data_IF_834723934733
#
_entry.id   IF_834723934733
#
_cell.length_a   1.000
_cell.length_b   1.000
_cell.length_c   1.000
_cell.angle_alpha   90.00
_cell.angle_beta   90.00
_cell.angle_gamma   90.00
#
_symmetry.space_group_name_H-M   'P 1'
#
loop_
_entity.id
_entity.type
_entity.pdbx_description
1 polymer ?
#
# COMPACT_ATOMS: atom_id res chain seq x y z
N UNK A 1 -46.36 -15.20 4.01
CA UNK A 1 -46.77 -14.61 4.52
C UNK A 1 -45.36 -13.50 4.90
N UNK A 2 -46.23 -12.21 4.93
CA UNK A 2 -46.73 -10.98 4.91
C UNK A 2 -46.92 -11.00 6.59
N UNK A 3 -46.33 -9.73 7.28
CA UNK A 3 -47.02 -8.63 7.07
C UNK A 3 -45.48 -7.28 7.34
N UNK A 4 -46.17 -6.52 6.73
CA UNK A 4 -45.50 -4.72 7.11
C UNK A 4 -46.04 -3.80 8.08
N UNK A 5 -45.06 -3.52 8.55
CA UNK A 5 -45.59 -2.45 8.97
C UNK A 5 -44.56 -1.03 8.22
N UNK A 6 -44.94 -0.03 8.18
CA UNK A 6 -45.10 1.35 8.15
C UNK A 6 -45.11 2.09 9.20
N UNK A 7 -44.46 3.19 9.36
CA UNK A 7 -45.21 4.84 9.91
C UNK A 7 -43.66 5.72 10.26
N UNK A 8 -43.14 6.80 9.96
CA UNK A 8 -43.86 8.10 9.29
C UNK A 8 -43.45 8.82 10.63
N UNK A 9 -42.66 10.26 10.27
CA UNK A 9 -42.57 10.93 11.16
C UNK A 9 -41.45 12.20 10.56
N UNK A 10 -41.97 13.40 9.66
CA UNK A 10 -41.80 14.73 9.71
C UNK A 10 -40.52 15.28 10.21
N UNK A 11 -40.28 16.29 9.50
CA UNK A 11 -39.36 17.42 9.15
C UNK A 11 -39.73 18.41 10.31
N UNK A 12 -38.54 18.60 10.58
CA UNK A 12 -38.47 20.22 11.22
C UNK A 12 -37.32 21.00 10.83
N UNK A 13 -37.44 21.86 10.30
CA UNK A 13 -37.15 23.65 9.80
C UNK A 13 -36.60 23.85 10.71
N UNK A 14 -35.69 25.11 11.49
CA UNK A 14 -35.83 26.25 11.71
C UNK A 14 -35.72 27.10 10.73
N UNK A 15 -36.25 28.26 10.31
CA UNK A 15 -35.69 30.09 9.72
C UNK A 15 -34.86 30.15 10.41
N UNK A 16 -34.60 31.71 9.92
CA UNK A 16 -33.41 32.21 10.17
C UNK A 16 -33.92 33.65 11.05
N UNK A 17 -33.23 34.36 12.14
CA UNK A 17 -32.94 35.41 12.53
C UNK A 17 -32.21 36.56 12.01
N UNK A 18 -32.64 37.73 11.35
CA UNK A 18 -31.89 39.03 11.30
C UNK A 18 -32.26 39.65 12.81
N UNK A 19 -31.24 40.26 12.99
CA UNK A 19 -31.01 41.39 14.06
C UNK A 19 -30.31 42.44 13.26
N UNK A 20 -30.51 43.86 13.64
CA UNK A 20 -30.49 45.23 12.83
C UNK A 20 -29.01 46.06 13.29
N UNK A 21 -28.86 46.68 12.34
CA UNK A 21 -27.82 48.23 12.54
C UNK A 21 -28.06 49.28 13.71
N UNK A 22 -27.50 49.99 13.72
CA UNK A 22 -27.15 51.09 13.93
C UNK A 22 -27.62 51.96 15.96
N UNK A 23 -26.59 53.12 15.89
CA UNK A 23 -25.85 53.91 14.51
C UNK A 23 -25.12 54.51 15.51
N UNK A 24 -23.93 55.47 15.28
CA UNK A 24 -23.40 57.33 15.71
C UNK A 24 -23.28 57.72 16.57
N UNK A 25 -22.14 58.24 16.86
CA UNK A 25 -21.46 59.36 17.06
C UNK A 25 -20.27 60.09 17.24
N UNK A 26 -19.80 61.50 17.33
CA UNK A 26 -18.49 61.64 17.02
C UNK A 26 -17.79 63.11 17.84
N UNK A 27 -16.61 62.95 17.52
CA UNK A 27 -15.57 64.05 17.82
C UNK A 27 -14.09 63.39 17.78
N UNK A 28 -12.94 64.23 17.06
CA UNK A 28 -12.66 64.78 16.66
C UNK A 28 -11.46 65.82 17.16
N UNK A 29 -10.37 65.96 16.92
CA UNK A 29 -9.24 66.39 16.77
C UNK A 29 -7.93 66.44 15.55
N UNK A 30 -7.82 67.71 15.30
CA UNK A 30 -6.60 67.39 14.69
C UNK A 30 -5.59 67.55 14.52
N UNK A 31 -4.27 67.04 14.66
CA UNK A 31 -2.69 67.20 14.57
C UNK A 31 -2.18 66.91 13.10
N UNK A 32 -1.23 67.75 12.69
CA UNK A 32 -0.78 68.03 11.56
C UNK A 32 0.33 66.73 10.83
N UNK A 33 0.97 67.11 9.97
CA UNK A 33 1.59 66.32 9.33
C UNK A 33 3.40 65.96 9.84
N UNK A 34 3.26 64.71 10.46
CA UNK A 34 4.97 64.44 10.87
C UNK A 34 5.50 63.04 9.25
N UNK A 35 6.19 63.87 8.70
CA UNK A 35 6.94 62.83 6.99
C UNK A 35 7.63 61.73 8.41
N UNK A 36 6.99 60.32 8.07
CA UNK A 36 7.60 59.10 8.14
C UNK A 36 7.79 58.32 6.93
N UNK A 37 9.04 58.38 6.32
CA UNK A 37 9.11 57.08 5.12
C UNK A 37 8.55 55.92 5.63
N UNK A 38 7.66 55.37 5.08
CA UNK A 38 7.16 53.92 4.80
C UNK A 38 8.21 53.32 4.32
N UNK A 39 8.63 52.12 4.62
CA UNK A 39 9.54 51.10 3.78
C UNK A 39 8.35 50.47 3.07
N UNK A 40 8.31 49.87 1.81
CA UNK A 40 7.68 49.63 0.75
C UNK A 40 7.11 48.44 0.96
N UNK A 41 5.81 47.92 1.02
CA UNK A 41 4.69 47.11 1.03
C UNK A 41 5.83 45.92 0.28
N UNK A 42 5.99 44.54 0.64
CA UNK A 42 6.63 43.76 0.13
C UNK A 42 5.60 43.62 -0.89
N UNK A 43 5.57 43.16 -2.08
CA UNK A 43 4.86 42.98 -3.21
C UNK A 43 3.95 41.47 -2.70
N UNK A 44 2.99 41.18 -3.53
CA UNK A 44 2.29 40.24 -2.90
C UNK A 44 2.49 38.86 -3.48
N UNK A 45 3.29 37.48 -2.65
CA UNK A 45 3.75 36.74 -3.40
C UNK A 45 2.96 36.05 -4.37
N UNK A 46 3.55 36.01 -5.33
CA UNK A 46 2.64 34.85 -6.38
C UNK A 46 2.43 33.79 -5.92
N UNK A 47 1.07 33.45 -5.92
CA UNK A 47 1.21 32.00 -5.09
C UNK A 47 1.43 31.44 -6.27
N UNK A 48 2.35 30.15 -5.76
CA UNK A 48 3.43 29.22 -6.38
C UNK A 48 2.25 28.35 -6.71
N UNK A 49 2.11 28.36 -8.24
CA UNK A 49 1.40 27.44 -9.00
C UNK A 49 0.99 25.99 -8.27
N UNK A 50 -0.04 25.76 -8.09
CA UNK A 50 -0.25 24.29 -7.42
C UNK A 50 0.17 23.06 -8.40
N UNK A 51 0.99 22.30 -7.07
CA UNK A 51 1.54 21.39 -8.59
C UNK A 51 0.56 20.18 -9.22
N UNK A 52 0.86 20.32 -10.58
CA UNK A 52 0.38 19.69 -11.15
C UNK A 52 0.65 18.00 -10.69
N UNK A 53 -0.81 17.39 -10.27
CA UNK A 53 -0.60 16.13 -9.98
C UNK A 53 -0.86 14.90 -11.48
N UNK A 54 0.28 14.20 -11.20
CA UNK A 54 0.20 13.26 -11.99
C UNK A 54 -1.74 12.42 -11.62
N UNK A 55 -2.68 12.48 -12.48
CA UNK A 55 -3.67 11.60 -12.26
C UNK A 55 -4.01 11.26 -13.53
N UNK A 56 -4.90 10.23 -13.37
CA UNK A 56 -6.05 9.41 -14.63
C UNK A 56 -6.79 9.01 -14.15
N UNK A 57 -7.92 9.66 -15.17
CA UNK A 57 -9.40 8.94 -14.64
C UNK A 57 -9.93 7.16 -15.19
N UNK A 58 -10.07 6.65 -14.85
CA UNK A 58 -10.37 5.12 -15.47
C UNK A 58 -12.25 4.86 -15.68
N UNK A 59 -12.41 3.99 -16.42
CA UNK A 59 -13.80 3.92 -16.27
C UNK A 59 -14.22 2.48 -15.86
N UNK A 60 -13.49 2.13 -14.85
CA UNK A 60 -13.58 0.71 -14.10
C UNK A 60 -12.71 0.85 -12.97
N UNK A 61 -13.71 -0.26 -11.71
CA UNK A 61 -12.91 -0.30 -10.02
C UNK A 61 -11.25 -0.53 -10.33
N UNK A 62 -10.55 0.06 -9.97
CA UNK A 62 -9.19 0.00 -9.50
C UNK A 62 -9.14 -1.08 -8.42
N UNK A 63 -8.56 -2.32 -8.78
CA UNK A 63 -8.39 -3.22 -7.16
C UNK A 63 -7.20 -3.12 -7.18
N UNK A 64 -5.86 -2.92 -7.97
CA UNK A 64 -4.67 -2.96 -7.71
C UNK A 64 -4.06 -2.29 -8.88
N UNK A 65 -2.41 -1.94 -8.33
CA UNK A 65 -1.72 -0.73 -9.26
C UNK A 65 0.10 -1.60 -8.95
N UNK A 66 0.49 -1.70 -10.00
CA UNK A 66 2.08 -2.23 -9.56
C UNK A 66 2.95 -1.28 -11.26
N UNK A 67 3.75 -0.77 -10.49
CA UNK A 67 5.05 -0.54 -11.07
C UNK A 67 6.10 -1.65 -12.02
N UNK A 68 6.25 -1.59 -13.24
CA UNK A 68 6.73 -2.21 -13.89
C UNK A 68 8.08 -2.47 -13.67
N UNK A 69 8.81 -3.28 -12.96
CA UNK A 69 10.72 -3.22 -13.02
C UNK A 69 11.28 -2.72 -14.19
N UNK A 70 12.23 -2.26 -13.81
CA UNK A 70 12.95 -1.31 -14.97
C UNK A 70 12.62 -0.33 -16.15
N UNK A 71 11.45 -0.02 -16.04
CA UNK A 71 10.45 1.05 -16.76
C UNK A 71 9.88 2.27 -16.21
N UNK A 72 9.22 3.27 -17.07
CA UNK A 72 8.52 3.86 -16.56
C UNK A 72 7.36 3.87 -17.06
N UNK A 73 6.61 2.56 -16.08
CA UNK A 73 5.59 2.22 -16.92
C UNK A 73 5.04 1.29 -15.43
N UNK A 74 3.62 1.71 -15.65
CA UNK A 74 2.50 1.05 -14.60
C UNK A 74 1.56 0.29 -15.40
N UNK A 75 1.14 -0.58 -14.21
CA UNK A 75 -0.11 -1.59 -14.45
C UNK A 75 -1.13 -0.77 -13.56
N UNK A 76 -2.65 -1.08 -13.92
CA UNK A 76 -4.13 -0.89 -13.32
C UNK A 76 -4.91 -2.71 -13.68
N UNK A 77 -5.16 -2.93 -12.64
CA UNK A 77 -5.45 -3.96 -12.90
C UNK A 77 -7.21 -3.61 -11.89
N UNK A 78 -8.40 -4.49 -12.58
CA UNK A 78 -9.48 -4.04 -12.36
C UNK A 78 -10.62 -4.68 -12.26
N UNK A 79 -11.77 -4.24 -12.41
CA UNK A 79 -12.86 -4.81 -12.83
C UNK A 79 -13.64 -4.07 -13.78
N UNK A 80 -14.45 -3.89 -14.95
CA UNK A 80 -14.99 -3.46 -15.57
C UNK A 80 -16.55 -3.44 -15.40
N UNK A 81 -17.50 -2.49 -15.30
CA UNK A 81 -18.94 -2.64 -15.12
C UNK A 81 -19.65 -3.65 -15.56
N UNK A 82 -19.27 -4.53 -16.67
CA UNK A 82 -19.58 -5.73 -17.03
C UNK A 82 -19.29 -6.75 -16.62
N UNK A 83 -18.46 -7.00 -15.71
CA UNK A 83 -17.90 -7.96 -14.80
C UNK A 83 -16.42 -8.49 -15.51
N UNK A 84 -16.10 -8.28 -16.40
CA UNK A 84 -14.87 -8.63 -16.84
C UNK A 84 -13.78 -8.17 -16.45
N UNK A 85 -12.76 -8.23 -16.25
CA UNK A 85 -10.91 -7.97 -15.71
C UNK A 85 -10.74 -6.89 -16.81
N UNK A 86 -9.97 -5.99 -16.61
CA UNK A 86 -9.25 -5.01 -16.84
C UNK A 86 -7.76 -4.60 -16.99
N UNK A 87 -7.38 -4.81 -17.69
CA UNK A 87 -5.52 -4.71 -17.59
C UNK A 87 -4.71 -3.72 -18.39
N UNK A 88 -4.91 -2.85 -17.67
CA UNK A 88 -4.34 -1.24 -18.56
C UNK A 88 -2.68 -1.29 -18.31
N UNK A 89 -2.15 -0.53 -19.62
CA UNK A 89 -0.36 -0.57 -19.34
C UNK A 89 -0.11 0.70 -19.82
N UNK A 90 -0.30 1.52 -18.37
CA UNK A 90 0.48 3.27 -18.95
C UNK A 90 2.06 3.33 -19.19
N UNK A 91 2.43 4.44 -19.43
CA UNK A 91 4.18 5.13 -19.71
C UNK A 91 3.93 6.63 -18.75
N UNK A 92 4.61 7.04 -17.95
CA UNK A 92 4.64 7.88 -17.45
C UNK A 92 5.69 8.76 -18.45
N UNK A 93 5.47 9.83 -19.07
CA UNK A 93 5.91 10.75 -20.19
C UNK A 93 5.27 12.21 -19.58
N UNK A 94 6.40 12.49 -19.55
CA UNK A 94 6.38 14.29 -19.26
C UNK A 94 5.58 15.03 -18.07
N UNK A 95 5.23 13.85 -17.06
CA UNK A 95 4.19 14.01 -15.42
C UNK A 95 3.06 13.26 -16.18
N UNK A 96 2.57 12.83 -17.21
CA UNK A 96 1.53 12.23 -17.65
C UNK A 96 1.37 10.60 -18.05
N UNK A 97 0.46 10.00 -17.73
CA UNK A 97 -0.10 8.47 -17.88
C UNK A 97 -0.41 8.55 -19.15
N UNK A 98 0.37 7.74 -19.85
CA UNK A 98 -0.02 7.92 -21.64
C UNK A 98 -0.61 6.23 -21.31
N UNK A 99 -1.90 5.90 -21.76
CA UNK A 99 -2.15 4.31 -22.07
C UNK A 99 -1.29 4.19 -23.61
N UNK A 100 -0.96 3.22 -23.26
CA UNK A 100 -0.23 2.05 -24.06
C UNK A 100 -1.30 1.33 -24.68
N UNK A 101 -1.40 0.54 -23.30
CA UNK A 101 -2.52 -1.08 -24.12
C UNK A 101 -3.65 -0.69 -23.02
N UNK A 102 -5.19 -1.89 -23.28
CA UNK A 102 -5.73 -2.35 -22.72
C UNK A 102 -6.22 -3.35 -22.97
N UNK A 103 -6.69 -4.08 -22.33
CA UNK A 103 -6.84 -5.62 -22.74
C UNK A 103 -7.79 -6.18 -21.24
N UNK A 104 -8.78 -6.69 -21.77
CA UNK A 104 -10.27 -7.42 -21.43
C UNK A 104 -9.36 -8.59 -21.32
N UNK A 105 -9.69 -8.91 -19.82
CA UNK A 105 -10.26 -10.70 -19.13
C UNK A 105 -11.09 -11.40 -19.13
N UNK A 106 -11.22 -12.30 -18.96
CA UNK A 106 -12.85 -12.93 -18.59
C UNK A 106 -13.40 -13.13 -17.53
N UNK A 107 -12.48 -12.49 -16.00
CA UNK A 107 -12.74 -12.32 -15.07
C UNK A 107 -11.63 -11.22 -14.40
N UNK A 108 -12.97 -10.28 -13.42
CA UNK A 108 -11.89 -9.52 -12.94
C UNK A 108 -10.73 -9.93 -12.12
N UNK A 109 -9.61 -8.92 -12.14
CA UNK A 109 -8.47 -9.06 -11.63
C UNK A 109 -8.44 -8.40 -10.56
N UNK A 110 -8.22 -9.04 -9.29
CA UNK A 110 -7.96 -8.29 -8.22
C UNK A 110 -6.75 -8.01 -7.64
N UNK A 111 -5.68 -9.20 -7.66
CA UNK A 111 -4.01 -8.60 -7.36
C UNK A 111 -3.15 -8.98 -8.24
N UNK A 112 -1.90 -8.65 -8.04
CA UNK A 112 -0.77 -8.37 -8.81
C UNK A 112 0.66 -8.27 -8.17
N UNK A 113 1.27 -9.16 -8.72
CA UNK A 113 2.56 -9.20 -8.36
C UNK A 113 4.19 -9.21 -9.44
N UNK A 114 5.29 -8.89 -9.27
CA UNK A 114 6.17 -9.20 -10.28
C UNK A 114 7.25 -9.51 -9.49
N UNK A 115 7.06 -9.87 -8.03
CA UNK A 115 8.08 -10.48 -7.08
C UNK A 115 8.71 -12.11 -7.62
N UNK A 116 8.08 -12.78 -8.50
CA UNK A 116 8.30 -14.28 -8.55
C UNK A 116 9.07 -14.20 -10.25
N UNK A 117 9.08 -13.02 -11.36
CA UNK A 117 9.80 -12.53 -12.23
C UNK A 117 11.35 -12.54 -12.41
N UNK A 118 11.99 -12.83 -13.27
CA UNK A 118 12.99 -12.10 -13.95
C UNK A 118 13.46 -10.92 -14.34
N UNK A 119 14.52 -9.73 -14.18
CA UNK A 119 14.22 -8.53 -14.88
C UNK A 119 14.50 -8.46 -15.97
N UNK A 120 14.25 -9.45 -16.98
CA UNK A 120 14.53 -9.66 -18.37
C UNK A 120 13.15 -9.71 -18.32
N UNK A 121 11.84 -10.67 -18.64
CA UNK A 121 10.90 -11.27 -18.72
C UNK A 121 10.15 -10.35 -18.37
N UNK A 122 9.91 -9.80 -16.53
CA UNK A 122 8.94 -9.05 -16.20
C UNK A 122 7.57 -9.27 -16.31
N UNK A 123 7.72 -11.06 -16.64
CA UNK A 123 6.21 -11.13 -16.18
C UNK A 123 4.87 -10.79 -15.05
N UNK A 124 4.12 -10.62 -15.05
CA UNK A 124 2.78 -10.29 -14.33
C UNK A 124 2.15 -11.70 -13.69
N UNK A 125 2.68 -11.72 -12.21
CA UNK A 125 1.30 -13.12 -11.75
C UNK A 125 -0.12 -12.21 -11.33
N UNK A 126 -0.81 -12.49 -11.33
CA UNK A 126 -2.64 -12.24 -11.38
C UNK A 126 -3.51 -13.19 -10.36
N UNK A 127 -4.04 -12.46 -9.62
CA UNK A 127 -5.58 -13.58 -8.86
C UNK A 127 -6.24 -12.65 -9.64
N UNK A 128 -7.41 -13.40 -9.66
CA UNK A 128 -8.62 -13.64 -10.21
C UNK A 128 -10.15 -13.43 -9.34
N UNK A 129 -10.96 -12.92 -9.66
CA UNK A 129 -12.41 -13.26 -9.35
C UNK A 129 -12.60 -15.26 -9.34
N UNK A 130 -12.31 -15.44 -10.00
CA UNK A 130 -12.75 -16.94 -10.24
C UNK A 130 -11.89 -18.09 -9.88
N UNK A 131 -10.28 -17.27 -8.89
CA UNK A 131 -9.77 -18.26 -8.08
C UNK A 131 -9.03 -18.70 -9.29
N UNK A 132 -8.36 -18.27 -9.96
CA UNK A 132 -7.05 -18.35 -11.49
C UNK A 132 -5.84 -17.84 -10.97
N UNK A 133 -4.55 -18.21 -10.29
CA UNK A 133 -3.49 -17.63 -10.97
C UNK A 133 -3.25 -17.65 -12.00
N UNK A 134 -2.62 -16.38 -12.95
CA UNK A 134 -1.99 -16.70 -14.31
C UNK A 134 -1.11 -15.68 -13.88
N UNK A 135 -0.26 -16.07 -15.11
CA UNK A 135 1.19 -14.94 -15.47
C UNK A 135 0.99 -14.59 -16.73
N UNK A 136 1.71 -13.52 -17.13
CA UNK A 136 0.95 -12.88 -18.51
C UNK A 136 2.75 -12.19 -18.71
N UNK A 137 2.64 -12.47 -20.23
CA UNK A 137 3.76 -11.55 -20.54
C UNK A 137 3.35 -10.12 -21.23
N UNK A 138 3.70 -9.17 -20.68
CA UNK A 138 3.03 -7.94 -20.86
C UNK A 138 3.39 -7.67 -22.78
N UNK A 139 4.36 -8.05 -23.30
CA UNK A 139 4.31 -8.26 -24.72
C UNK A 139 3.23 -8.91 -25.62
N UNK A 140 2.74 -9.84 -24.74
CA UNK A 140 1.59 -10.93 -25.83
C UNK A 140 0.79 -11.28 -24.49
N UNK A 141 0.03 -10.13 -23.92
CA UNK A 141 -0.93 -10.35 -22.71
C UNK A 141 -1.93 -11.11 -23.30
N UNK A 142 -2.51 -11.32 -24.11
CA UNK A 142 -3.55 -12.12 -24.78
C UNK A 142 -3.98 -13.60 -24.27
N UNK A 143 -2.90 -14.38 -24.02
CA UNK A 143 -2.57 -15.61 -23.41
C UNK A 143 -1.71 -15.97 -22.20
N UNK A 144 -1.72 -15.74 -21.36
CA UNK A 144 -1.28 -16.27 -19.95
C UNK A 144 -0.25 -17.77 -20.48
N UNK A 145 1.42 -17.34 -19.72
CA UNK A 145 2.19 -18.28 -20.22
C UNK A 145 1.98 -19.17 -19.06
N UNK A 146 1.39 -19.27 -17.90
CA UNK A 146 1.02 -19.86 -16.97
C UNK A 146 -0.35 -19.72 -16.67
N UNK A 147 -1.19 -20.63 -16.26
CA UNK A 147 -2.32 -20.40 -15.63
C UNK A 147 -2.81 -21.84 -15.07
N UNK A 148 -3.10 -21.67 -14.10
CA UNK A 148 -3.91 -22.66 -12.66
C UNK A 148 -5.15 -21.83 -12.10
N UNK A 149 -5.78 -23.43 -12.08
CA UNK A 149 -7.05 -23.28 -10.89
C UNK A 149 -6.27 -23.30 -9.51
N UNK A 150 -6.12 -22.16 -9.00
CA UNK A 150 -5.50 -21.99 -7.45
C UNK A 150 -5.99 -22.67 -6.62
N UNK A 151 -7.10 -21.98 -6.67
CA UNK A 151 -8.66 -21.70 -5.38
C UNK A 151 -9.94 -21.73 -6.00
N UNK A 152 -10.54 -22.46 -4.74
CA UNK A 152 -12.07 -22.40 -5.36
C UNK A 152 -13.20 -20.83 -5.22
N UNK A 153 -12.30 -19.74 -4.78
CA UNK A 153 -12.84 -18.52 -4.79
C UNK A 153 -11.79 -17.24 -5.21
N UNK A 154 -12.51 -16.40 -4.64
CA UNK A 154 -11.52 -15.04 -5.55
C UNK A 154 -10.54 -15.18 -4.79
N UNK A 155 -9.34 -14.75 -5.47
CA UNK A 155 -8.12 -14.93 -4.79
C UNK A 155 -7.74 -13.16 -4.63
N UNK A 156 -7.63 -13.28 -3.08
CA UNK A 156 -7.34 -11.91 -2.22
C UNK A 156 -6.16 -11.23 -2.24
N UNK A 157 -4.88 -11.95 -2.39
CA UNK A 157 -4.01 -10.97 -1.86
C UNK A 157 -2.82 -12.05 -3.05
N UNK A 158 -1.63 -11.79 -3.35
CA UNK A 158 -0.42 -12.02 -3.93
C UNK A 158 0.66 -11.77 -3.99
N UNK A 159 1.35 -12.25 -3.86
CA UNK A 159 2.52 -11.63 -3.40
C UNK A 159 4.12 -12.56 -3.88
N UNK A 160 5.31 -12.24 -4.11
CA UNK A 160 6.02 -13.01 -4.70
C UNK A 160 7.57 -12.84 -4.09
N UNK A 161 8.81 -13.88 -4.87
CA UNK A 161 9.69 -13.63 -4.42
C UNK A 161 10.99 -14.89 -5.45
N UNK A 162 12.02 -14.53 -5.10
CA UNK A 162 12.94 -15.34 -6.20
C UNK A 162 13.12 -14.45 -7.45
N UNK A 163 12.56 -13.43 -7.56
CA UNK A 163 12.19 -12.70 -9.12
C UNK A 163 12.96 -11.72 -8.99
N UNK A 164 13.38 -10.42 -9.88
CA UNK A 164 13.98 -9.19 -9.42
C UNK A 164 15.30 -8.94 -8.77
N UNK A 165 16.07 -10.16 -8.36
CA UNK A 165 17.31 -10.59 -7.27
C UNK A 165 16.94 -10.37 -6.06
N UNK A 166 15.24 -10.58 -5.68
CA UNK A 166 14.92 -10.77 -4.22
C UNK A 166 15.26 -12.24 -3.96
N UNK A 167 16.03 -12.82 -3.23
CA UNK A 167 16.00 -13.98 -2.41
C UNK A 167 17.12 -14.80 -3.30
N UNK A 168 17.63 -16.02 -2.63
CA UNK A 168 17.77 -17.65 -3.69
C UNK A 168 16.93 -18.44 -3.55
N UNK A 169 17.05 -18.80 -4.76
CA UNK A 169 16.35 -20.33 -5.18
C UNK A 169 15.07 -20.08 -5.88
N UNK A 170 14.02 -21.17 -5.75
CA UNK A 170 12.78 -20.89 -6.57
C UNK A 170 12.18 -19.78 -7.01
N UNK A 171 11.59 -19.04 -8.14
CA UNK A 171 10.59 -18.08 -7.94
C UNK A 171 9.51 -18.69 -7.12
N UNK A 172 8.86 -18.15 -6.74
CA UNK A 172 7.70 -19.03 -5.51
C UNK A 172 6.37 -17.38 -5.61
N UNK A 173 5.17 -17.68 -5.76
CA UNK A 173 3.92 -17.27 -5.66
C UNK A 173 3.20 -17.48 -4.61
N UNK A 174 2.51 -16.22 -3.61
CA UNK A 174 1.91 -17.09 -2.50
C UNK A 174 0.52 -16.43 -3.28
N UNK A 175 -0.43 -17.48 -2.94
CA UNK A 175 -1.78 -16.70 -2.57
C UNK A 175 -2.49 -17.13 -2.29
N UNK A 176 -3.70 -15.93 -1.17
CA UNK A 176 -4.65 -15.87 0.13
C UNK A 176 -5.81 -15.95 -0.71
N UNK A 177 -6.65 -16.84 -0.62
CA UNK A 177 -7.81 -16.54 -1.09
C UNK A 177 -9.33 -16.35 0.14
N UNK A 178 -10.39 -16.20 -0.33
CA UNK A 178 -11.90 -16.18 0.29
C UNK A 178 -12.04 -17.52 0.33
N UNK A 179 -11.52 -18.90 -0.04
CA UNK A 179 -11.50 -19.83 0.49
C UNK A 179 -11.00 -20.38 1.74
N UNK A 180 -9.98 -19.67 2.34
CA UNK A 180 -9.96 -19.67 3.72
C UNK A 180 -8.12 -20.11 3.20
N UNK A 181 -8.05 -20.72 2.11
CA UNK A 181 -7.06 -20.99 1.59
C UNK A 181 -5.43 -20.20 1.60
N UNK A 182 -4.31 -20.40 1.96
CA UNK A 182 -3.21 -19.81 1.60
C UNK A 182 -2.08 -21.46 0.64
N UNK A 183 -1.93 -20.78 -0.16
CA UNK A 183 -1.16 -21.61 -1.21
C UNK A 183 0.33 -20.85 -1.93
N UNK A 184 1.31 -21.79 -1.61
CA UNK A 184 3.12 -21.21 -2.73
C UNK A 184 2.83 -22.41 -4.14
N UNK A 185 3.08 -21.54 -4.58
CA UNK A 185 3.34 -22.00 -5.95
C UNK A 185 4.74 -21.53 -6.47
N UNK A 186 5.30 -23.26 -7.38
CA UNK A 186 6.27 -22.46 -8.30
C UNK A 186 5.78 -22.37 -9.86
N UNK A 187 6.33 -21.84 -10.28
CA UNK A 187 5.87 -21.72 -12.18
C UNK A 187 6.41 -21.97 -12.63
N UNK A 188 7.53 -23.06 -12.70
CA UNK A 188 8.22 -24.12 -12.94
C UNK A 188 7.32 -25.38 -13.12
N UNK A 189 6.55 -25.49 -12.00
CA UNK A 189 5.58 -26.74 -11.98
C UNK A 189 4.00 -26.37 -12.05
N UNK A 190 4.01 -27.55 -12.83
CA UNK A 190 2.59 -27.15 -13.15
C UNK A 190 1.71 -28.14 -12.33
N UNK A 191 0.04 -27.05 -12.02
CA UNK A 191 -0.65 -27.60 -11.52
C UNK A 191 -0.98 -28.14 -9.98
N UNK A 192 -0.01 -27.86 -9.35
CA UNK A 192 0.48 -28.49 -7.82
C UNK A 192 0.99 -27.35 -6.85
N UNK A 193 0.41 -26.99 -5.89
CA UNK A 193 1.10 -25.70 -4.92
C UNK A 193 2.59 -26.79 -4.42
N UNK A 194 3.18 -25.82 -4.25
CA UNK A 194 4.70 -26.89 -3.09
C UNK A 194 4.36 -26.54 -1.70
N UNK A 195 3.47 -25.50 -1.05
CA UNK A 195 2.48 -25.68 -0.22
C UNK A 195 1.32 -25.00 -0.37
N UNK A 196 0.11 -25.51 0.78
CA UNK A 196 -0.95 -25.46 0.77
C UNK A 196 -1.08 -25.60 2.94
N UNK A 197 -1.64 -24.09 3.04
CA UNK A 197 -1.84 -23.98 4.05
C UNK A 197 -3.57 -23.96 4.54
N UNK A 198 -4.38 -25.02 4.84
CA UNK A 198 -5.54 -25.25 4.95
C UNK A 198 -6.19 -24.93 6.31
N UNK A 199 -7.53 -24.28 6.13
CA UNK A 199 -7.91 -24.22 8.02
C UNK A 199 -7.98 -25.35 8.47
N UNK A 200 -7.80 -25.29 10.00
CA UNK A 200 -7.88 -26.50 10.71
C UNK A 200 -9.52 -27.26 10.40
N UNK A 201 -9.51 -28.62 10.38
CA UNK A 201 -10.69 -29.41 10.14
C UNK A 201 -12.21 -28.98 11.37
N UNK A 202 -13.10 -28.65 10.95
CA UNK A 202 -14.11 -28.65 11.95
C UNK A 202 -13.38 -27.09 12.38
N UNK A 203 -12.96 -26.40 12.23
CA UNK A 203 -12.97 -24.90 12.53
C UNK A 203 -14.02 -23.92 11.53
N UNK A 204 -14.41 -23.03 11.46
CA UNK A 204 -15.24 -22.39 10.30
C UNK A 204 -13.87 -21.69 9.51
N UNK A 205 -14.59 -21.69 8.91
CA UNK A 205 -13.80 -21.02 7.05
C UNK A 205 -13.53 -19.46 7.51
N UNK A 206 -12.35 -18.87 7.53
CA UNK A 206 -12.25 -17.39 7.39
C UNK A 206 -11.35 -17.47 6.15
N UNK A 207 -12.05 -15.78 5.70
CA UNK A 207 -11.56 -15.42 4.17
C UNK A 207 -10.45 -15.12 4.67
N UNK A 208 -8.91 -15.39 3.43
CA UNK A 208 -7.66 -14.92 3.91
C UNK A 208 -7.93 -13.57 2.89
N UNK A 209 -7.53 -12.68 3.63
CA UNK A 209 -7.35 -11.31 2.55
C UNK A 209 -6.03 -11.10 2.80
N UNK A 210 -4.86 -11.09 3.09
CA UNK A 210 -3.54 -10.63 2.95
C UNK A 210 -2.76 -11.32 2.70
N UNK A 211 -1.75 -11.69 2.09
CA UNK A 211 -0.40 -12.59 2.16
C UNK A 211 0.87 -11.63 2.20
N UNK A 212 2.01 -12.51 2.82
CA UNK A 212 3.19 -11.77 2.46
C UNK A 212 4.43 -12.62 2.44
N UNK A 213 5.25 -12.69 1.82
CA UNK A 213 6.74 -13.29 2.37
C UNK A 213 7.30 -12.75 3.21
N UNK A 214 8.39 -13.27 3.67
CA UNK A 214 9.15 -13.05 5.07
C UNK A 214 10.57 -13.60 4.98
N UNK A 215 11.93 -13.23 5.78
CA UNK A 215 12.90 -13.78 4.83
C UNK A 215 13.34 -14.60 3.78
N UNK A 216 13.08 -13.98 2.44
CA UNK A 216 12.99 -14.78 1.28
C UNK A 216 14.11 -14.69 0.65
N UNK A 217 15.45 -14.17 1.62
CA UNK A 217 16.67 -14.31 1.03
C UNK A 217 18.13 -15.60 1.23
N UNK A 218 17.52 -16.51 1.98
CA UNK A 218 17.89 -17.54 1.92
C UNK A 218 16.89 -18.91 1.82
N UNK A 219 17.21 -19.86 2.49
CA UNK A 219 16.40 -21.11 2.19
C UNK A 219 16.11 -21.54 3.82
N UNK A 220 17.02 -20.79 4.54
CA UNK A 220 16.77 -21.42 6.04
C UNK A 220 15.54 -20.57 6.93
N UNK A 221 15.20 -19.75 6.72
CA UNK A 221 13.76 -19.04 7.81
C UNK A 221 13.07 -18.68 6.47
N UNK A 222 12.37 -19.26 5.23
CA UNK A 222 11.62 -18.65 4.70
C UNK A 222 10.05 -18.63 5.41
N UNK A 223 9.54 -17.84 5.84
CA UNK A 223 7.82 -17.68 6.24
C UNK A 223 7.34 -17.18 5.20
N UNK A 224 5.92 -17.46 5.66
CA UNK A 224 4.62 -16.83 4.94
C UNK A 224 3.47 -16.50 5.80
N UNK A 225 3.19 -14.98 5.88
CA UNK A 225 2.09 -14.77 6.77
C UNK A 225 1.34 -14.25 6.01
N UNK A 226 -0.03 -14.42 6.74
CA UNK A 226 -1.37 -14.43 6.10
C UNK A 226 -2.37 -13.51 6.98
N UNK A 227 -3.06 -12.40 6.49
CA UNK A 227 -3.81 -11.96 7.76
C UNK A 227 -5.22 -12.57 7.89
N UNK A 228 -6.69 -12.55 8.02
CA UNK A 228 -7.90 -12.98 7.61
C UNK A 228 -9.16 -11.89 8.49
N UNK A 229 -10.25 -12.06 7.84
CA UNK A 229 -11.33 -11.09 8.10
C UNK A 229 -11.68 -11.02 9.64
N UNK A 230 -11.40 -12.45 10.65
CA UNK A 230 -12.17 -12.33 11.76
C UNK A 230 -10.67 -11.48 12.76
N UNK A 231 -9.30 -10.71 12.58
CA UNK A 231 -7.75 -10.65 12.39
C UNK A 231 -7.22 -11.56 13.25
N UNK A 232 -7.00 -12.54 12.77
CA UNK A 232 -5.87 -13.70 12.74
C UNK A 232 -4.88 -13.07 11.80
N UNK A 233 -3.75 -13.19 12.34
CA UNK A 233 -2.34 -13.01 11.81
C UNK A 233 -1.64 -14.50 12.02
N UNK A 234 -1.51 -15.18 10.61
CA UNK A 234 -0.71 -16.34 11.17
C UNK A 234 1.04 -16.24 10.40
N UNK A 235 1.67 -16.44 10.88
CA UNK A 235 3.30 -16.66 10.36
C UNK A 235 3.43 -18.45 10.45
N UNK A 236 3.98 -18.66 8.77
CA UNK A 236 3.62 -20.13 8.79
C UNK A 236 5.20 -19.74 8.18
N UNK A 237 6.20 -21.23 8.63
CA UNK A 237 7.11 -21.61 8.52
C UNK A 237 7.65 -22.36 6.92
N UNK A 238 7.90 -21.88 5.98
CA UNK A 238 7.73 -22.87 5.14
C UNK A 238 8.93 -24.18 4.65
N UNK A 239 9.78 -24.06 5.96
CA UNK A 239 10.78 -25.04 5.73
C UNK A 239 10.23 -25.88 6.83
N UNK A 240 9.29 -26.24 7.62
CA UNK A 240 9.26 -27.18 8.61
C UNK A 240 7.49 -27.37 7.82
N UNK A 241 6.97 -26.63 7.70
CA UNK A 241 5.79 -26.60 6.68
C UNK A 241 4.69 -26.29 8.23
N UNK A 242 4.44 -25.87 8.87
CA UNK A 242 4.09 -25.50 10.42
C UNK A 242 3.84 -24.25 10.38
N UNK A 243 2.72 -23.94 11.63
CA UNK A 243 2.45 -22.49 12.27
C UNK A 243 3.54 -22.10 13.12
N UNK A 244 4.24 -21.50 12.74
CA UNK A 244 5.46 -20.45 13.64
C UNK A 244 4.99 -19.80 14.77
N UNK A 245 3.99 -18.49 14.59
CA UNK A 245 3.59 -17.98 15.08
C UNK A 245 2.24 -17.28 14.65
N UNK A 246 1.12 -17.47 16.15
CA UNK A 246 -0.32 -16.81 15.66
C UNK A 246 -0.55 -15.43 16.43
N UNK A 247 -1.35 -14.43 16.22
CA UNK A 247 -1.99 -13.53 16.92
C UNK A 247 -3.44 -12.96 16.26
N UNK A 248 -4.21 -12.58 17.30
CA UNK A 248 -5.78 -11.58 16.64
C UNK A 248 -5.23 -10.39 17.39
N UNK A 249 -6.09 -9.36 16.33
CA UNK A 249 -6.12 -8.05 16.69
C UNK A 249 -7.25 -7.76 16.67
N UNK A 250 -8.37 -8.46 16.62
CA UNK A 250 -9.67 -8.12 17.12
C UNK A 250 -9.98 -7.85 15.85
N UNK A 251 -10.19 -7.26 14.55
CA UNK A 251 -10.74 -6.61 13.30
C UNK A 251 -10.12 -7.33 12.32
N UNK A 252 -10.30 -7.48 11.22
CA UNK A 252 -10.32 -7.81 10.08
C UNK A 252 -9.19 -7.34 9.65
N UNK A 253 -7.74 -7.91 9.21
CA UNK A 253 -6.30 -7.62 8.42
C UNK A 253 -6.73 -7.42 7.18
N UNK A 254 -6.59 -5.91 7.21
CA UNK A 254 -6.17 -5.44 5.53
C UNK A 254 -5.34 -5.94 4.20
N UNK A 255 -4.28 -5.38 5.38
CA UNK A 255 -2.53 -5.91 4.77
C UNK A 255 -1.97 -6.10 5.67
N UNK A 256 -0.93 -6.89 5.00
CA UNK A 256 0.11 -7.40 5.50
C UNK A 256 1.71 -7.10 5.28
N UNK A 257 2.62 -6.65 5.90
CA UNK A 257 3.77 -6.42 4.85
C UNK A 257 4.81 -6.51 5.74
N UNK A 258 5.89 -7.43 5.52
CA UNK A 258 7.31 -7.18 6.08
C UNK A 258 8.32 -5.87 5.51
N UNK A 259 8.98 -5.80 6.46
CA UNK A 259 10.00 -4.42 6.22
C UNK A 259 10.93 -4.67 4.80
N UNK A 260 11.47 -5.82 4.88
CA UNK A 260 12.34 -6.03 3.64
C UNK A 260 12.08 -7.75 3.53
N UNK A 261 12.25 -8.16 2.44
CA UNK A 261 12.55 -9.42 1.83
C UNK A 261 13.92 -10.29 1.41
N UNK A 262 14.54 -9.22 1.02
CA UNK A 262 15.75 -9.89 0.38
C UNK A 262 17.07 -9.40 1.78
N UNK A 263 16.90 -9.48 2.57
CA UNK A 263 17.92 -9.63 4.20
C UNK A 263 17.01 -9.31 5.24
N UNK A 264 17.14 -9.88 6.05
CA UNK A 264 16.46 -10.24 7.30
C UNK A 264 15.44 -9.94 8.08
N UNK A 265 14.14 -9.86 8.08
CA UNK A 265 13.19 -9.44 8.28
C UNK A 265 13.43 -8.66 10.18
N UNK A 266 12.91 -7.57 10.43
CA UNK A 266 12.99 -6.92 11.46
C UNK A 266 11.53 -6.60 12.26
N UNK A 267 10.90 -6.42 11.17
CA UNK A 267 9.01 -6.13 11.67
C UNK A 267 7.98 -6.39 10.45
N UNK A 268 7.03 -6.67 10.95
CA UNK A 268 5.66 -7.08 10.26
C UNK A 268 4.64 -5.65 10.38
N UNK A 269 4.35 -4.96 9.75
CA UNK A 269 3.58 -4.20 9.59
C UNK A 269 1.63 -5.06 9.29
N UNK A 270 0.88 -4.96 10.20
CA UNK A 270 -0.23 -5.29 9.66
C UNK A 270 -1.19 -4.28 10.18
N UNK A 271 -2.36 -4.11 9.30
CA UNK A 271 -3.61 -3.09 9.03
C UNK A 271 -4.79 -3.44 9.46
N UNK A 272 -5.69 -2.50 9.91
CA UNK A 272 -6.89 -3.15 10.07
C UNK A 272 -7.87 -2.26 9.79
N UNK A 273 -9.19 -2.84 10.03
CA UNK A 273 -10.61 -1.97 9.61
C UNK A 273 -11.28 -0.55 10.35
N UNK A 274 -10.27 -1.08 11.58
CA UNK A 274 -10.74 0.39 12.70
C UNK A 274 -9.86 1.31 12.02
N UNK A 275 -9.48 1.50 11.50
CA UNK A 275 -8.08 2.19 11.03
C UNK A 275 -6.66 2.49 12.08
N UNK A 276 -6.35 1.22 12.11
CA UNK A 276 -5.19 1.24 13.37
C UNK A 276 -4.48 -0.01 12.88
N UNK A 277 -3.12 0.33 12.88
CA UNK A 277 -1.70 -0.46 12.21
C UNK A 277 -1.31 -1.08 13.69
N UNK A 278 -0.54 -2.25 13.26
CA UNK A 278 0.19 -3.15 14.66
C UNK A 278 1.46 -3.06 13.55
N UNK A 279 2.65 -2.96 14.30
CA UNK A 279 3.47 -2.97 13.89
C UNK A 279 4.95 -4.33 14.85
N UNK A 280 4.99 -5.07 14.41
CA UNK A 280 5.31 -6.17 15.81
C UNK A 280 6.84 -6.07 14.86
N UNK A 281 7.69 -6.15 15.95
CA UNK A 281 9.65 -6.58 16.17
C UNK A 281 9.42 -7.66 15.97
N UNK A 282 10.18 -8.30 14.82
CA UNK A 282 9.95 -9.64 14.35
C UNK A 282 11.80 -10.28 14.73
N UNK A 283 12.65 -9.54 15.56
CA UNK A 283 13.92 -9.50 15.69
C UNK A 283 14.15 -10.45 17.28
N UNK A 284 12.68 -10.95 18.34
CA UNK A 284 12.90 -11.90 19.12
C UNK A 284 11.78 -12.28 19.75
N UNK A 285 11.37 -13.27 19.23
CA UNK A 285 10.52 -14.27 19.85
C UNK A 285 10.37 -14.71 20.87
N UNK A 286 9.40 -14.47 22.15
CA UNK A 286 9.23 -14.86 23.49
C UNK A 286 8.07 -16.40 23.02
N UNK A 287 8.75 -17.70 23.56
CA UNK A 287 8.28 -18.23 23.73
C UNK A 287 6.69 -18.73 24.01
N UNK A 288 5.98 -17.51 24.74
CA UNK A 288 4.51 -17.76 25.07
C UNK A 288 3.76 -16.71 24.68
N UNK A 289 4.24 -15.56 24.57
CA UNK A 289 4.18 -13.69 24.61
C UNK A 289 4.19 -13.44 22.69
N UNK A 290 5.15 -14.32 21.95
CA UNK A 290 4.85 -14.03 20.35
C UNK A 290 6.56 -12.65 20.25
N UNK A 291 5.91 -12.41 19.62
CA UNK A 291 6.88 -10.76 18.93
C UNK A 291 5.99 -9.58 19.98
N UNK A 292 6.65 -8.52 20.28
CA UNK A 292 6.85 -7.17 20.81
C UNK A 292 6.00 -6.25 19.76
N UNK A 293 4.97 -5.45 20.03
CA UNK A 293 3.97 -4.72 19.15
C UNK A 293 3.91 -3.28 19.58
N UNK A 294 4.01 -2.37 18.48
CA UNK A 294 3.30 -1.05 18.65
C UNK A 294 1.86 -1.07 17.99
N UNK A 295 1.20 -0.44 18.67
CA UNK A 295 -0.49 -0.01 17.79
C UNK A 295 -0.47 1.29 17.98
N UNK A 296 -0.94 1.94 16.46
CA UNK A 296 -1.14 3.15 16.43
C UNK A 296 -2.66 3.46 15.46
N UNK A 297 -3.29 4.64 16.07
CA UNK A 297 -4.26 5.02 15.17
C UNK A 297 -4.06 6.09 14.10
N UNK A 298 -4.23 5.43 12.72
CA UNK A 298 -3.97 5.92 11.54
C UNK A 298 -4.57 6.70 10.85
N UNK A 299 -6.26 6.02 10.75
CA UNK A 299 -6.50 6.78 10.42
C UNK A 299 -7.90 6.82 10.69
N UNK A 300 -9.51 7.71 10.22
CA UNK A 300 -10.46 8.10 10.89
C UNK A 300 -11.42 6.48 10.32
N UNK A 301 -10.97 5.76 9.33
CA UNK A 301 -11.58 4.31 8.58
C UNK A 301 -10.36 3.52 8.53
N UNK A 302 -11.14 2.32 7.61
CA UNK A 302 -10.28 1.43 7.50
C UNK A 302 -8.47 1.86 6.98
N UNK A 303 -7.81 1.27 7.19
CA UNK A 303 -6.21 1.60 6.89
C UNK A 303 -6.15 -0.28 5.32
N UNK A 304 -6.33 0.47 4.16
CA UNK A 304 -6.60 -0.65 3.38
C UNK A 304 -5.16 -1.37 2.90
N UNK A 305 -4.29 -0.78 2.73
CA UNK A 305 -2.73 -0.94 2.16
C UNK A 305 -1.73 -0.24 3.05
N UNK A 306 -0.73 -0.93 3.92
CA UNK A 306 0.59 -1.02 4.07
C UNK A 306 1.93 -1.08 2.77
N UNK A 307 2.63 -0.12 3.23
CA UNK A 307 4.22 -0.40 1.77
C UNK A 307 5.05 0.23 2.31
N UNK A 308 6.57 -0.65 2.47
CA UNK A 308 7.75 0.40 3.18
C UNK A 308 8.06 0.52 1.92
N UNK A 309 8.91 1.87 2.44
CA UNK A 309 9.65 2.66 1.22
C UNK A 309 11.13 1.22 1.15
N UNK A 310 11.20 1.28 -0.26
CA UNK A 310 12.14 -0.26 -0.76
C UNK A 310 13.93 0.52 -0.78
N UNK A 311 14.03 2.27 -0.72
CA UNK A 311 15.17 2.54 -0.09
C UNK A 311 15.40 2.91 1.10
N UNK A 312 14.48 2.52 2.44
CA UNK A 312 14.66 3.08 3.87
C UNK A 312 13.46 2.07 4.21
N UNK A 313 13.90 0.54 4.79
CA UNK A 313 13.26 -0.03 5.79
C UNK A 313 12.21 0.04 6.84
N UNK A 314 12.91 1.33 7.34
CA UNK A 314 12.44 2.18 8.42
C UNK A 314 11.17 3.29 8.29
N UNK A 315 10.91 3.19 6.95
CA UNK A 315 9.73 4.28 7.03
C UNK A 315 8.95 3.66 5.89
N UNK A 316 7.41 3.86 6.35
CA UNK A 316 5.88 2.44 5.33
C UNK A 316 5.10 4.19 5.21
N UNK A 317 4.53 3.70 4.13
CA UNK A 317 3.19 4.64 4.02
C UNK A 317 1.99 3.45 4.29
N UNK A 318 0.91 4.22 5.32
CA UNK A 318 -0.14 3.61 5.17
C UNK A 318 -1.35 4.08 4.20
N UNK A 319 -2.32 3.82 3.42
CA UNK A 319 -3.64 4.36 2.65
C UNK A 319 -4.81 3.81 3.42
N UNK A 320 -5.82 5.26 3.47
CA UNK A 320 -6.81 5.07 4.33
C UNK A 320 -7.86 4.95 3.53
N UNK A 321 -9.46 4.84 4.20
CA UNK A 321 -10.66 4.91 3.62
C UNK A 321 -11.30 6.24 3.22
N UNK A 322 -10.53 7.35 4.44
CA UNK A 322 -10.56 8.59 3.74
C UNK A 322 -9.97 9.20 2.27
N UNK A 323 -9.12 8.73 1.73
CA UNK A 323 -8.61 9.07 0.47
C UNK A 323 -7.61 9.69 1.15
N UNK A 324 -6.46 9.52 2.26
CA UNK A 324 -5.36 9.65 2.68
C UNK A 324 -4.57 9.16 2.74
N UNK A 325 -2.99 9.61 2.45
CA UNK A 325 -2.11 8.54 2.70
C UNK A 325 -1.10 9.39 3.99
N UNK A 326 -0.36 8.56 4.56
CA UNK A 326 0.19 8.57 5.91
C UNK A 326 2.09 8.13 5.83
N UNK A 327 2.51 8.81 5.92
CA UNK A 327 3.65 8.50 6.25
C UNK A 327 4.38 8.35 7.66
N UNK A 328 5.21 7.20 7.94
CA UNK A 328 5.57 6.89 9.11
C UNK A 328 7.14 6.79 9.11
N UNK A 329 7.49 6.83 10.14
CA UNK A 329 8.60 6.27 10.47
C UNK A 329 8.57 5.45 11.91
N UNK A 330 9.25 4.40 11.97
CA UNK A 330 9.59 3.34 13.20
C UNK A 330 10.77 3.64 13.28
N UNK A 331 11.30 3.62 14.66
CA UNK A 331 12.19 3.89 15.62
C UNK A 331 12.29 2.69 16.40
N UNK A 332 13.47 1.71 16.50
CA UNK A 332 14.01 1.26 16.83
C UNK A 332 14.20 1.50 18.71
N UNK A 333 14.21 0.66 19.30
CA UNK A 333 14.31 0.40 21.08
C UNK A 333 15.62 0.55 21.35
N UNK A 334 16.34 1.38 22.19
CA UNK A 334 18.03 1.64 22.28
C UNK A 334 18.47 -0.21 22.74
N UNK A 335 17.46 -1.28 23.47
CA UNK A 335 17.51 -2.12 23.85
C UNK A 335 17.03 -2.79 22.98
N UNK A 336 16.68 -4.05 22.61
CA UNK A 336 15.72 -5.25 21.69
C UNK A 336 15.06 -6.25 21.96
N UNK A 337 15.62 -6.21 23.67
CA UNK A 337 15.17 -7.50 24.20
C UNK A 337 15.39 -6.68 25.57
N UNK A 338 14.35 -7.80 26.61
CA UNK A 338 15.28 -7.61 28.24
C UNK A 338 14.07 -9.19 28.48
N UNK A 339 14.97 -9.61 29.75
CA UNK A 339 14.27 -10.68 30.44
C UNK A 339 13.21 -10.40 30.80
N UNK A 340 12.14 -11.57 31.56
CA UNK A 340 11.19 -11.50 32.01
C UNK A 340 11.61 -11.65 33.12
N UNK A 341 10.25 -12.46 33.99
CA UNK A 341 10.31 -12.67 35.56
C UNK A 341 11.05 -14.07 35.26
N UNK A 342 10.59 -14.79 34.03
CA UNK A 342 11.17 -16.73 34.22
C UNK A 342 12.80 -16.66 33.89
N UNK A 343 13.38 -15.40 33.11
CA UNK A 343 14.60 -15.27 32.52
C UNK A 343 14.31 -15.40 30.98
N UNK A 344 13.29 -15.48 30.70
CA UNK A 344 12.73 -15.86 29.08
C UNK A 344 13.21 -14.43 28.23
N UNK A 345 14.01 -14.59 27.31
CA UNK A 345 14.08 -13.40 26.37
C UNK A 345 12.45 -12.96 25.55
N UNK A 346 12.44 -11.39 26.24
CA UNK A 346 11.37 -11.05 25.68
C UNK A 346 11.80 -9.72 24.47
N UNK A 347 10.86 -9.19 23.49
CA UNK A 347 11.07 -8.31 23.01
C UNK A 347 10.74 -6.97 23.14
N UNK A 348 11.32 -5.85 22.92
CA UNK A 348 11.06 -4.79 23.14
C UNK A 348 10.49 -4.04 22.17
N UNK A 349 9.31 -3.68 21.31
CA UNK A 349 8.98 -2.61 20.52
C UNK A 349 9.34 -1.39 20.29
N UNK A 350 9.54 -0.88 19.34
CA UNK A 350 10.07 0.49 19.03
C UNK A 350 8.79 1.29 19.35
N UNK A 351 9.02 3.15 18.88
CA UNK A 351 7.81 3.91 18.25
C UNK A 351 7.78 4.23 17.05
N UNK A 352 6.87 5.10 16.48
CA UNK A 352 6.48 5.33 15.20
C UNK A 352 5.81 6.81 15.46
N UNK A 353 6.66 7.18 14.51
CA UNK A 353 6.09 8.65 14.30
C UNK A 353 5.61 8.79 13.11
N UNK A 354 4.45 9.93 13.17
CA UNK A 354 3.57 10.12 11.68
C UNK A 354 4.76 11.40 11.20
N UNK A 355 5.29 11.28 10.01
CA UNK A 355 6.20 12.15 9.36
C UNK A 355 5.42 13.02 8.54
N UNK A 356 4.25 12.51 7.57
CA UNK A 356 3.27 13.55 7.12
C UNK A 356 2.26 12.93 6.54
N UNK A 357 1.06 13.71 6.36
CA UNK A 357 -0.18 13.05 6.16
C UNK A 357 -0.35 13.57 4.34
N UNK A 358 -1.19 13.29 3.47
CA UNK A 358 -1.59 13.81 2.30
C UNK A 358 -3.05 13.50 2.03
N UNK A 359 -3.94 14.18 1.66
CA UNK A 359 -5.44 13.56 1.55
C UNK A 359 -5.44 13.78 -0.47
N UNK A 360 -5.10 12.45 -1.38
CA UNK A 360 -5.61 12.48 -2.38
C UNK A 360 -6.60 12.50 -3.52
N UNK A 361 -7.38 11.64 -2.50
CA UNK A 361 -9.23 11.56 -2.82
C UNK A 361 -10.19 11.84 -2.15
N UNK A 362 -11.24 11.78 -2.17
CA UNK A 362 -12.59 11.62 -1.08
C UNK A 362 -12.84 10.31 -1.36
N UNK A 363 -12.68 9.33 -1.94
CA UNK A 363 -12.85 7.84 -1.57
C UNK A 363 -11.48 7.14 -1.37
N UNK A 364 -11.78 5.64 -0.82
CA UNK A 364 -11.36 4.91 -0.32
C UNK A 364 -9.66 5.29 -1.24
N UNK A 365 -8.76 4.73 -0.48
CA UNK A 365 -7.58 4.21 -1.45
C UNK A 365 -7.19 3.14 -1.06
N UNK A 366 -7.23 2.01 -2.18
CA UNK A 366 -7.52 0.71 -1.87
C UNK A 366 -5.88 0.10 -2.50
N UNK A 367 -5.02 0.75 -3.13
CA UNK A 367 -4.01 0.46 -3.34
C UNK A 367 -2.59 1.12 -4.17
N UNK A 368 -2.04 0.88 -3.61
CA UNK A 368 -0.89 1.45 -3.27
C UNK A 368 0.99 0.66 -3.76
N UNK A 369 1.45 1.07 -4.44
CA UNK A 369 3.01 0.49 -4.91
C UNK A 369 4.25 1.66 -4.90
N UNK A 370 5.55 1.17 -4.72
CA UNK A 370 6.40 2.00 -4.69
C UNK A 370 7.12 1.54 -6.06
N UNK A 371 7.89 2.33 -6.95
CA UNK A 371 8.71 2.52 -7.95
C UNK A 371 10.00 1.59 -7.60
N UNK A 372 10.21 0.46 -8.38
CA UNK A 372 11.06 0.02 -7.40
C UNK A 372 12.68 0.51 -7.82
N UNK A 373 12.32 1.54 -9.14
CA UNK A 373 13.50 2.20 -9.98
C UNK A 373 13.64 3.14 -9.76
N UNK A 374 12.78 4.21 -8.99
CA UNK A 374 12.69 5.86 -9.32
C UNK A 374 12.40 5.87 -7.35
N UNK A 375 13.29 5.98 -6.47
CA UNK A 375 13.32 6.75 -5.26
C UNK A 375 12.15 7.22 -4.67
N UNK A 376 11.40 7.12 -4.02
CA UNK A 376 10.03 7.64 -3.42
C UNK A 376 8.83 7.62 -4.48
N UNK A 377 9.14 7.39 -5.51
CA UNK A 377 8.02 7.73 -6.27
C UNK A 377 6.95 6.20 -5.94
N UNK A 378 5.61 6.83 -6.20
CA UNK A 378 4.86 5.81 -5.45
C UNK A 378 3.58 6.15 -6.71
N UNK A 379 2.60 4.80 -6.60
CA UNK A 379 1.29 4.69 -7.59
C UNK A 379 0.27 4.67 -6.58
N UNK A 380 -0.69 5.07 -6.68
CA UNK A 380 -2.10 5.00 -5.51
C UNK A 380 -2.99 4.68 -6.91
N UNK A 381 -4.01 4.08 -6.30
CA UNK A 381 -5.87 3.74 -7.14
C UNK A 381 -6.90 3.90 -6.18
N UNK A 382 -7.80 4.70 -6.49
CA UNK A 382 -8.73 5.07 -5.50
C UNK A 382 -10.02 4.30 -5.42
N UNK A 383 -10.88 4.22 -5.03
CA UNK A 383 -12.19 3.88 -5.58
C UNK A 383 -13.46 5.09 -6.12
N UNK A 384 -12.39 6.34 -6.35
CA UNK A 384 -13.16 7.01 -7.34
C UNK A 384 -12.62 7.02 -8.58
N UNK A 385 -11.96 5.99 -8.56
CA UNK A 385 -11.71 5.48 -10.57
C UNK A 385 -11.11 6.26 -11.38
N UNK A 386 -9.52 6.23 -9.93
CA UNK A 386 -8.61 7.28 -10.76
C UNK A 386 -7.12 6.39 -10.03
N UNK A 387 -6.21 7.38 -10.76
CA UNK A 387 -4.79 6.86 -10.57
C UNK A 387 -4.21 7.93 -10.38
N UNK A 388 -2.99 7.74 -9.15
CA UNK A 388 -2.22 9.27 -8.81
C UNK A 388 -1.18 8.56 -8.79
N UNK A 389 0.03 9.45 -9.10
CA UNK A 389 1.60 9.47 -8.93
C UNK A 389 2.09 10.50 -7.82
N UNK A 390 2.37 10.11 -6.34
CA UNK A 390 2.37 11.14 -5.97
C UNK A 390 4.41 10.53 -5.53
N UNK A 391 5.12 11.60 -4.93
CA UNK A 391 6.59 11.53 -4.99
C UNK A 391 6.51 11.46 -4.02
N UNK A 392 7.48 10.78 -2.77
CA UNK A 392 8.37 10.75 -1.62
C UNK A 392 9.63 11.12 -2.01
N UNK A 393 10.25 12.32 -1.08
CA UNK A 393 11.45 12.62 -1.10
C UNK A 393 12.29 11.85 0.19
N UNK A 394 13.43 11.29 -0.07
CA UNK A 394 14.11 10.42 1.38
C UNK A 394 15.11 11.16 1.36
N UNK A 395 15.24 12.62 1.33
CA UNK A 395 16.70 13.18 1.72
C UNK A 395 16.60 13.78 2.85
N UNK A 396 17.92 13.12 3.37
CA UNK A 396 18.15 13.61 4.97
C UNK A 396 17.06 12.94 5.87
N UNK A 397 17.19 13.48 6.97
CA UNK A 397 15.84 13.26 8.35
C UNK A 397 14.64 12.95 7.66
N UNK A 398 14.34 13.78 6.97
CA UNK A 398 12.88 14.00 6.65
C UNK A 398 12.29 13.69 5.50
N UNK A 399 11.96 12.78 5.36
CA UNK A 399 11.68 11.80 4.18
C UNK A 399 9.76 12.78 4.42
N UNK A 400 9.43 12.95 3.16
CA UNK A 400 8.24 13.84 2.72
C UNK A 400 7.91 13.34 1.75
N UNK A 401 6.28 13.15 1.57
CA UNK A 401 5.29 12.71 0.49
C UNK A 401 5.26 13.85 -0.46
N UNK A 402 5.66 14.40 -1.81
CA UNK A 402 5.32 15.72 -2.48
C UNK A 402 4.39 14.61 -3.70
N UNK A 403 3.20 15.32 -3.87
CA UNK A 403 2.30 14.88 -4.46
C UNK A 403 3.11 15.79 -6.14
N UNK A 404 3.86 15.43 -7.32
CA UNK A 404 4.16 15.87 -8.14
C UNK A 404 3.43 17.21 -8.77
N UNK A 405 4.08 18.00 -8.63
CA UNK A 405 3.60 19.44 -8.88
C UNK A 405 4.32 20.64 -9.52
N UNK A 406 5.06 20.42 -10.91
CA UNK A 406 6.12 20.86 -11.53
C UNK A 406 5.40 20.85 -13.10
N UNK A 407 5.86 21.79 -13.80
CA UNK A 407 5.40 21.90 -15.44
C UNK A 407 6.59 20.54 -15.87
N UNK A 408 5.84 20.01 -16.62
CA UNK A 408 6.68 18.43 -17.26
C UNK A 408 8.05 18.88 -18.01
N UNK A 409 9.18 20.28 -17.59
CA UNK A 409 10.27 20.38 -18.46
C UNK A 409 11.63 20.12 -17.76
N UNK A 410 11.04 19.51 -17.00
CA UNK A 410 12.69 19.41 -16.14
C UNK A 410 13.10 17.66 -16.10
N UNK A 411 11.81 16.77 -16.84
CA UNK A 411 11.97 15.26 -16.93
C UNK A 411 12.75 14.96 -18.20
N UNK A 412 14.23 15.15 -18.46
CA UNK A 412 14.72 14.60 -18.87
C UNK A 412 15.42 13.45 -18.97
N UNK A 413 15.29 12.20 -19.21
CA UNK A 413 16.55 10.71 -18.78
C UNK A 413 17.51 11.07 -19.18
N UNK A 414 18.47 12.13 -20.03
CA UNK A 414 19.94 12.41 -19.61
C UNK A 414 20.30 12.78 -18.63
N UNK A 415 19.48 13.59 -17.43
CA UNK A 415 19.67 14.09 -16.39
C UNK A 415 19.81 13.11 -15.22
N UNK A 416 19.52 11.59 -14.76
CA UNK A 416 19.65 10.75 -14.45
C UNK A 416 21.06 10.52 -14.65
N UNK A 417 21.65 10.39 -15.41
CA UNK A 417 23.03 9.92 -16.03
C UNK A 417 24.39 10.76 -14.92
N UNK A 418 23.84 12.15 -15.15
CA UNK A 418 25.08 13.48 -14.40
C UNK A 418 25.11 12.99 -12.71
N UNK A 419 23.95 12.99 -12.39
CA UNK A 419 23.57 13.47 -11.11
C UNK A 419 24.30 11.46 -10.26
N UNK A 420 23.91 10.40 -10.89
CA UNK A 420 24.84 9.08 -10.70
C UNK A 420 26.25 9.55 -10.95
N UNK A 421 26.89 10.20 -11.99
CA UNK A 421 27.99 10.17 -11.70
C UNK A 421 28.25 11.03 -10.93
N UNK A 422 27.87 12.15 -10.27
CA UNK A 422 28.22 12.92 -9.37
C UNK A 422 28.53 12.31 -7.71
N UNK A 423 27.17 11.32 -7.59
CA UNK A 423 27.38 10.74 -6.65
C UNK A 423 28.19 9.27 -6.38
N UNK A 424 28.99 9.25 -7.25
CA UNK A 424 30.01 8.14 -7.24
C UNK A 424 31.67 8.92 -7.32
N UNK A 425 31.50 10.67 -7.30
CA UNK A 425 32.69 11.42 -6.79
C UNK A 425 32.89 12.01 -5.58
N UNK A 426 31.78 11.82 -4.94
CA UNK A 426 31.96 11.59 -3.32
C UNK A 426 31.53 10.82 -2.59
#
# INVERSE_FOLDING_TARGET
MATQAVAGGRALQPSPRCFRASPRGPNGRRKGPSSRFRPGRPLPAVPAAAPARVQQALSYTVFDCKWVPRSARLLCLGSAPRGCGVLQLYELQGGRLALLREIEKAKPLKCGTFGATSLQQRYLATGDFGGNLNIWNLEAPEIPVYSVKAHKEIINSIDGVGGLGIGEGAPEIVTGSRDGTVKVWDPRQKDTPVANMEPVQGESKRDCWTVAFGNAYNQEERVVCAGYDNGDIKLFDLKNMSLRWETNIKNGVCSVEFDRKDVNMNKLVATSLEGKFHVFDMRTQHPTKGFASVSEKAHKSTVWQVRHLPQNRDIFVTSGGAGSLHLWKYEYPAQRSKKDSEGAEMGVAGSVSLLQNVTLSTQPISSLDWSPDKKGLCVCGAFDQTVRGPLCSAEGEAARLYVCTGPATNWHPSKMQEEEQTARRC
#
